data_IF_315472260816
#
_entry.id   IF_315472260816
#
_cell.length_a   1.000
_cell.length_b   1.000
_cell.length_c   1.000
_cell.angle_alpha   90.00
_cell.angle_beta   90.00
_cell.angle_gamma   90.00
#
_symmetry.space_group_name_H-M   'P 1'
#
loop_
_entity.id
_entity.type
_entity.pdbx_description
1 polymer ?
#
# COMPACT_ATOMS: atom_id res chain seq x y z
N UNK A 1 28.49 -2.85 5.26
CA UNK A 1 27.15 -2.48 5.30
C UNK A 1 26.24 -2.49 4.36
N UNK A 2 27.35 -3.09 3.19
CA UNK A 2 26.47 -2.99 1.44
C UNK A 2 25.98 -4.24 1.85
N UNK A 3 26.76 -5.29 1.86
CA UNK A 3 26.69 -6.65 1.99
C UNK A 3 24.99 -7.01 2.69
N UNK A 4 24.74 -6.35 3.76
CA UNK A 4 23.16 -6.23 4.40
C UNK A 4 22.27 -6.15 3.67
N UNK A 5 22.49 -4.85 2.62
CA UNK A 5 21.64 -4.69 1.75
C UNK A 5 21.70 -5.09 0.45
N UNK A 6 22.39 -5.86 0.28
CA UNK A 6 22.46 -6.63 -1.04
C UNK A 6 21.27 -7.88 -0.72
N UNK A 7 21.87 -8.69 0.55
CA UNK A 7 21.25 -9.84 0.99
C UNK A 7 19.95 -9.25 1.10
N UNK A 8 19.28 -8.26 1.75
CA UNK A 8 18.24 -7.24 1.58
C UNK A 8 17.45 -7.06 0.04
N UNK A 9 18.15 -6.84 -0.48
CA UNK A 9 17.66 -6.61 -1.82
C UNK A 9 17.26 -8.01 -2.68
N UNK A 10 17.54 -9.17 -2.47
CA UNK A 10 17.12 -10.76 -2.80
C UNK A 10 15.93 -10.16 -2.28
N UNK A 11 15.24 -10.25 -1.19
CA UNK A 11 13.79 -10.14 -0.84
C UNK A 11 13.20 -9.34 -2.41
N UNK A 12 13.32 -8.63 -2.59
CA UNK A 12 12.77 -7.75 -4.17
C UNK A 12 12.13 -9.01 -5.04
N UNK A 13 13.23 -9.80 -5.12
CA UNK A 13 13.02 -10.58 -6.23
C UNK A 13 11.93 -11.41 -6.42
N UNK A 14 11.17 -11.88 -7.72
CA UNK A 14 9.85 -12.82 -7.28
C UNK A 14 9.84 -14.25 -6.46
N UNK A 15 8.84 -14.59 -5.90
CA UNK A 15 9.10 -15.63 -4.61
C UNK A 15 9.27 -16.82 -5.86
N UNK A 16 9.04 -17.39 -6.98
CA UNK A 16 9.43 -18.25 -7.57
C UNK A 16 11.38 -17.87 -7.86
N UNK A 17 11.46 -17.49 -8.36
CA UNK A 17 13.36 -16.60 -8.66
C UNK A 17 13.84 -17.02 -6.81
N UNK A 18 12.83 -16.65 -6.04
CA UNK A 18 14.00 -16.66 -4.37
C UNK A 18 14.04 -18.03 -4.29
N UNK A 19 12.98 -18.79 -4.58
CA UNK A 19 12.75 -20.49 -4.32
C UNK A 19 14.20 -21.27 -5.09
N UNK A 20 14.46 -20.95 -6.39
CA UNK A 20 15.26 -21.72 -7.26
C UNK A 20 16.55 -21.18 -6.80
N UNK A 21 16.81 -19.74 -6.97
CA UNK A 21 18.38 -19.32 -7.01
C UNK A 21 18.84 -18.38 -6.08
N UNK A 22 17.56 -18.50 -4.83
CA UNK A 22 17.93 -17.60 -4.02
C UNK A 22 19.60 -17.95 -2.97
N UNK A 23 19.53 -18.99 -2.71
CA UNK A 23 20.60 -20.03 -2.06
C UNK A 23 21.65 -19.38 -2.57
N UNK A 24 21.84 -20.27 -4.07
CA UNK A 24 23.03 -19.73 -4.92
C UNK A 24 23.14 -18.13 -4.87
N UNK A 25 22.41 -17.19 -5.09
CA UNK A 25 22.60 -16.13 -5.48
C UNK A 25 23.20 -15.10 -3.88
N UNK A 26 22.82 -15.99 -2.63
CA UNK A 26 23.30 -15.48 -1.00
C UNK A 26 24.29 -16.14 -1.17
N UNK A 27 25.23 -17.35 -1.59
CA UNK A 27 26.81 -17.36 -1.46
C UNK A 27 27.39 -16.77 -2.20
N UNK A 28 26.48 -16.35 -3.84
CA UNK A 28 27.56 -15.74 -4.64
C UNK A 28 28.00 -14.27 -3.62
N UNK A 29 26.92 -13.86 -2.93
CA UNK A 29 27.01 -12.34 -2.96
C UNK A 29 28.31 -12.59 -0.90
N UNK A 30 28.33 -13.75 -0.55
CA UNK A 30 29.12 -14.31 0.49
C UNK A 30 30.89 -14.28 -0.26
N UNK A 31 30.24 -14.45 -1.17
CA UNK A 31 31.88 -14.74 -1.86
C UNK A 31 32.80 -13.51 -2.06
N UNK A 32 31.41 -12.58 -2.94
CA UNK A 32 32.10 -11.77 -3.77
C UNK A 32 31.68 -10.64 -2.70
N UNK A 33 32.71 -9.43 -3.32
CA UNK A 33 32.92 -8.38 -2.72
C UNK A 33 31.86 -7.49 -3.09
N UNK A 34 31.20 -6.47 -2.22
CA UNK A 34 29.84 -5.69 -1.99
C UNK A 34 29.67 -4.94 -2.36
N UNK A 35 29.57 -4.09 -3.54
CA UNK A 35 29.83 -2.80 -3.79
C UNK A 35 28.48 -2.03 -3.58
N UNK A 36 27.99 -0.69 -3.49
CA UNK A 36 26.94 -0.01 -3.36
C UNK A 36 26.24 -0.03 -5.46
N UNK A 37 27.11 -0.59 -6.19
CA UNK A 37 26.69 -0.81 -7.56
C UNK A 37 26.09 -2.21 -7.95
N UNK A 38 26.40 -3.25 -7.12
CA UNK A 38 25.75 -4.59 -7.11
C UNK A 38 24.28 -4.60 -6.28
N UNK A 39 24.19 -3.50 -5.08
CA UNK A 39 22.60 -3.30 -4.88
C UNK A 39 21.52 -2.89 -5.83
N UNK A 40 22.33 -1.86 -6.44
CA UNK A 40 21.29 -1.45 -7.27
C UNK A 40 21.46 -2.30 -8.87
N UNK A 41 22.16 -3.09 -9.14
CA UNK A 41 21.90 -4.12 -9.89
C UNK A 41 21.32 -4.97 -9.56
N UNK A 42 21.24 -5.50 -8.74
CA UNK A 42 20.14 -6.62 -8.11
C UNK A 42 18.83 -5.97 -7.93
N UNK A 43 18.45 -4.42 -7.26
CA UNK A 43 17.31 -3.59 -7.43
C UNK A 43 17.01 -3.99 -8.71
N UNK A 44 17.56 -3.58 -9.56
CA UNK A 44 17.54 -3.42 -11.58
C UNK A 44 16.71 -5.00 -11.81
N UNK A 45 17.82 -5.53 -11.23
CA UNK A 45 17.54 -7.41 -11.52
C UNK A 45 16.08 -8.16 -11.13
N UNK A 46 15.83 -6.96 -9.69
CA UNK A 46 14.79 -7.44 -9.15
C UNK A 46 13.55 -7.19 -10.00
N UNK A 47 13.80 -5.39 -10.85
CA UNK A 47 12.86 -5.10 -11.05
C UNK A 47 12.53 -5.71 -12.46
N UNK A 48 13.60 -5.95 -13.31
CA UNK A 48 13.31 -6.78 -14.47
C UNK A 48 12.69 -8.21 -14.52
N UNK A 49 12.85 -9.05 -13.46
CA UNK A 49 12.56 -10.31 -12.96
C UNK A 49 10.73 -10.45 -13.01
N UNK A 50 10.14 -8.48 -12.17
CA UNK A 50 8.99 -8.58 -12.40
C UNK A 50 8.53 -8.71 -13.69
N UNK A 51 8.64 -7.70 -14.77
CA UNK A 51 8.42 -7.08 -16.01
C UNK A 51 8.77 -8.72 -17.00
N UNK A 52 9.14 -9.46 -16.66
CA UNK A 52 9.45 -10.74 -17.62
C UNK A 52 9.56 -12.22 -16.99
N UNK A 53 8.50 -11.89 -16.15
CA UNK A 53 8.25 -13.60 -15.57
C UNK A 53 8.43 -14.87 -16.53
N UNK A 54 9.57 -15.34 -15.86
CA UNK A 54 9.42 -16.78 -16.72
C UNK A 54 8.67 -18.12 -16.64
N UNK A 55 7.95 -18.60 -17.23
CA UNK A 55 6.86 -19.52 -17.09
C UNK A 55 7.37 -20.84 -16.44
N UNK A 56 8.08 -20.84 -16.38
CA UNK A 56 8.85 -22.26 -15.80
C UNK A 56 8.98 -22.12 -14.52
N UNK A 57 9.44 -21.02 -13.57
CA UNK A 57 9.30 -20.79 -12.52
C UNK A 57 7.72 -20.75 -11.50
N UNK A 58 7.72 -20.38 -12.08
CA UNK A 58 5.96 -20.28 -12.08
C UNK A 58 5.14 -21.60 -11.27
N UNK A 59 5.69 -22.15 -11.98
CA UNK A 59 5.38 -24.21 -11.62
C UNK A 59 5.72 -24.13 -10.22
N UNK A 60 6.95 -23.67 -9.87
CA UNK A 60 7.61 -24.12 -8.76
C UNK A 60 7.05 -23.79 -7.12
N UNK A 61 6.32 -22.95 -7.57
CA UNK A 61 5.22 -22.16 -6.58
C UNK A 61 4.01 -23.06 -6.37
N UNK A 62 3.95 -23.59 -4.80
CA UNK A 62 3.04 -24.10 -4.75
C UNK A 62 1.34 -23.04 -4.98
N UNK A 63 0.05 -23.61 -5.10
CA UNK A 63 -0.98 -23.05 -5.23
C UNK A 63 -1.02 -21.90 -4.55
N UNK A 64 -1.11 -22.15 -2.86
CA UNK A 64 -1.33 -21.56 -1.68
C UNK A 64 -0.39 -20.39 -1.57
N UNK A 65 0.64 -20.59 -2.03
CA UNK A 65 1.27 -19.50 -2.20
C UNK A 65 1.55 -18.69 -2.85
N UNK A 66 1.18 -18.83 -4.36
CA UNK A 66 0.67 -17.91 -4.83
C UNK A 66 -0.32 -17.49 -4.40
N UNK A 67 -1.69 -17.34 -4.10
CA UNK A 67 -2.80 -16.75 -3.67
C UNK A 67 -1.99 -16.22 -2.56
N UNK A 68 -1.33 -16.30 -1.02
CA UNK A 68 -0.49 -15.97 -0.45
C UNK A 68 -0.14 -14.36 -1.06
N UNK A 69 0.60 -14.71 -2.15
CA UNK A 69 1.54 -13.51 -2.50
C UNK A 69 0.71 -12.74 -3.19
N UNK A 70 -0.36 -13.05 -4.12
CA UNK A 70 -1.25 -12.29 -4.48
C UNK A 70 -1.99 -11.64 -3.46
N UNK A 71 -2.83 -12.11 -2.51
CA UNK A 71 -3.22 -11.08 -1.36
C UNK A 71 -2.30 -10.42 -0.55
N UNK A 72 -1.46 -11.06 -0.47
CA UNK A 72 -0.35 -9.77 0.25
C UNK A 72 0.24 -8.58 -0.93
N UNK A 73 -0.03 -9.04 -2.05
CA UNK A 73 0.23 -7.85 -3.61
C UNK A 73 -0.98 -6.44 -3.65
N UNK A 74 -1.61 -7.16 -3.31
CA UNK A 74 -2.83 -6.41 -3.39
C UNK A 74 -3.26 -5.76 -1.71
N UNK A 75 -2.99 -5.89 -0.68
CA UNK A 75 -3.12 -5.11 0.56
C UNK A 75 -1.44 -4.02 0.23
N UNK A 76 -0.57 -4.53 -0.33
CA UNK A 76 0.28 -3.33 -0.63
C UNK A 76 -0.12 -2.71 -1.71
N UNK A 77 -0.75 -2.49 -2.24
CA UNK A 77 -1.33 -1.60 -3.43
C UNK A 77 -2.46 -1.24 -2.92
N UNK A 78 -3.10 -1.34 -1.86
CA UNK A 78 -4.42 -0.58 -1.20
C UNK A 78 -3.58 -0.08 -0.48
N UNK A 79 -2.58 -0.37 0.18
CA UNK A 79 -1.54 0.84 1.14
C UNK A 79 -1.38 1.94 0.35
N UNK A 80 -0.93 2.24 -1.01
CA UNK A 80 -0.40 2.89 -1.75
C UNK A 80 -1.35 3.57 -1.93
N UNK A 81 -2.22 3.27 -2.68
CA UNK A 81 -3.86 3.81 -3.18
C UNK A 81 -4.31 4.58 -1.67
N UNK A 82 -4.20 4.36 -0.57
CA UNK A 82 -4.85 5.29 0.38
C UNK A 82 -4.09 6.04 1.03
N UNK A 83 -2.37 6.19 0.45
CA UNK A 83 -1.57 7.16 1.15
C UNK A 83 -1.71 8.50 -0.25
N UNK A 84 -2.34 7.70 -1.23
CA UNK A 84 -2.59 8.87 -2.30
C UNK A 84 -4.26 9.29 -2.08
N UNK A 85 -4.87 8.62 -1.31
CA UNK A 85 -5.89 9.12 -1.09
C UNK A 85 -5.99 9.71 0.13
N UNK A 86 -5.49 9.82 1.07
CA UNK A 86 -4.87 10.96 2.13
C UNK A 86 -4.68 11.96 1.76
N UNK A 87 -3.49 11.84 0.53
CA UNK A 87 -3.35 13.10 -0.47
C UNK A 87 -4.37 14.04 -1.21
N UNK A 88 -5.51 13.42 -1.54
CA UNK A 88 -6.53 13.90 -2.31
C UNK A 88 -7.40 14.73 -0.98
N UNK A 89 -7.67 13.57 -0.03
CA UNK A 89 -8.41 14.66 0.94
C UNK A 89 -7.45 15.05 1.64
N UNK A 90 -6.59 15.71 2.04
CA UNK A 90 -5.59 17.08 2.28
C UNK A 90 -5.58 17.97 1.46
N UNK A 91 -5.68 17.76 -0.01
CA UNK A 91 -6.32 18.45 -1.15
C UNK A 91 -7.27 19.27 -1.54
N UNK A 92 -8.48 19.05 -0.51
CA UNK A 92 -9.74 18.90 -0.96
C UNK A 92 -11.05 19.44 0.43
N UNK A 93 -9.88 19.54 1.63
CA UNK A 93 -10.38 19.57 2.84
C UNK A 93 -10.92 20.36 3.33
N UNK A 94 -10.61 22.18 2.63
CA UNK A 94 -10.35 23.09 3.19
C UNK A 94 -11.82 23.90 2.57
N UNK A 95 -12.69 24.57 3.17
CA UNK A 95 -13.81 25.06 3.03
C UNK A 95 -14.42 25.44 1.60
N UNK A 96 -13.67 26.60 0.55
CA UNK A 96 -13.73 26.49 -0.73
C UNK A 96 -14.46 25.06 -1.61
N UNK A 97 -13.47 23.82 -1.27
CA UNK A 97 -13.68 22.82 -1.88
C UNK A 97 -14.89 21.94 -1.23
N UNK A 98 -15.19 22.31 -0.08
CA UNK A 98 -16.64 22.11 0.11
C UNK A 98 -18.02 22.90 -0.41
N UNK A 99 -17.97 23.92 -0.87
CA UNK A 99 -18.69 24.72 -1.15
C UNK A 99 -18.30 24.60 -2.68
N UNK A 100 -17.61 24.21 -3.35
CA UNK A 100 -17.75 23.87 -4.88
C UNK A 100 -18.21 22.56 -5.23
N UNK A 101 -18.26 21.66 -4.13
CA UNK A 101 -19.15 20.22 -4.17
C UNK A 101 -20.69 20.94 -4.35
N UNK A 102 -20.67 21.31 -3.43
CA UNK A 102 -22.57 22.00 -3.24
C UNK A 102 -22.86 22.17 -4.17
N UNK A 103 -22.15 23.28 -5.13
CA UNK A 103 -22.12 24.05 -6.43
C UNK A 103 -22.72 22.93 -7.34
N UNK A 104 -21.28 21.91 -7.57
CA UNK A 104 -21.16 21.12 -8.96
C UNK A 104 -21.12 19.79 -8.48
N UNK A 105 -22.43 19.02 -8.79
CA UNK A 105 -22.77 17.65 -8.01
C UNK A 105 -21.88 17.06 -8.89
N UNK A 106 -21.29 16.64 -9.82
CA UNK A 106 -20.41 16.07 -10.24
C UNK A 106 -18.79 15.63 -9.26
N UNK A 107 -18.61 17.04 -8.49
CA UNK A 107 -17.52 16.70 -8.13
C UNK A 107 -18.21 16.27 -6.27
N UNK A 108 -19.62 16.83 -5.72
CA UNK A 108 -19.80 15.94 -4.75
C UNK A 108 -20.16 14.82 -4.75
N UNK A 109 -20.35 13.99 -5.85
CA UNK A 109 -20.55 12.74 -6.16
C UNK A 109 -19.57 11.75 -6.38
N UNK A 110 -18.74 12.24 -6.76
CA UNK A 110 -17.08 11.93 -6.83
C UNK A 110 -16.28 11.65 -5.77
N UNK A 111 -16.61 13.03 -4.99
CA UNK A 111 -16.02 12.85 -3.45
C UNK A 111 -16.96 11.80 -2.62
N UNK A 112 -18.03 11.82 -2.86
CA UNK A 112 -19.43 11.01 -1.82
C UNK A 112 -18.56 9.42 -2.32
N UNK A 113 -18.91 9.24 -3.22
CA UNK A 113 -18.39 7.85 -4.32
C UNK A 113 -16.71 7.22 -3.57
N UNK A 114 -15.74 8.29 -3.63
CA UNK A 114 -14.49 7.87 -3.01
C UNK A 114 -14.95 7.36 -1.75
N UNK A 115 -15.32 8.07 -0.91
CA UNK A 115 -15.51 7.99 0.98
C UNK A 115 -15.90 6.72 0.86
N UNK A 116 -16.96 6.22 0.16
CA UNK A 116 -18.18 5.40 0.24
C UNK A 116 -17.43 3.98 0.29
N UNK A 117 -16.87 3.97 -1.38
CA UNK A 117 -16.07 2.95 -1.57
C UNK A 117 -14.92 2.67 -0.89
N UNK A 118 -13.94 3.61 -0.36
CA UNK A 118 -13.36 3.70 0.74
C UNK A 118 -12.99 2.91 2.66
N UNK A 119 -14.71 2.99 2.50
CA UNK A 119 -14.86 1.98 3.61
C UNK A 119 -15.52 1.31 2.97
N UNK A 120 -16.22 0.58 1.91
CA UNK A 120 -16.69 -0.76 1.18
C UNK A 120 -15.13 -1.44 1.49
N UNK A 121 -14.09 -1.06 0.67
CA UNK A 121 -12.70 -1.63 0.50
C UNK A 121 -11.92 -1.92 1.75
N UNK A 122 -11.74 -0.85 3.01
CA UNK A 122 -11.47 -1.25 4.48
C UNK A 122 -12.15 -2.51 4.62
N UNK A 123 -13.26 -2.19 5.36
CA UNK A 123 -14.36 -3.55 5.34
C UNK A 123 -13.91 -4.50 4.56
N UNK A 124 -13.81 -4.51 3.64
CA UNK A 124 -13.35 -5.77 2.80
C UNK A 124 -11.69 -6.63 3.46
N UNK A 125 -10.80 -5.50 3.74
CA UNK A 125 -9.57 -5.55 3.94
C UNK A 125 -9.66 -6.19 5.46
N UNK A 126 -10.72 -5.77 6.57
CA UNK A 126 -10.73 -6.07 8.04
C UNK A 126 -11.71 -7.69 7.87
N UNK A 127 -12.53 -8.01 6.55
CA UNK A 127 -13.21 -9.30 6.82
C UNK A 127 -11.88 -10.40 6.00
N UNK A 128 -11.49 -10.13 5.44
CA UNK A 128 -9.96 -10.81 4.81
C UNK A 128 -8.99 -10.99 5.91
N UNK A 129 -8.71 -9.98 6.46
CA UNK A 129 -7.70 -10.02 7.54
C UNK A 129 -7.98 -11.19 8.83
N UNK A 130 -9.59 -10.78 9.14
CA UNK A 130 -9.75 -11.33 10.09
C UNK A 130 -9.63 -12.76 10.69
N UNK A 131 -9.91 -13.67 9.78
CA UNK A 131 -9.49 -15.13 9.84
C UNK A 131 -7.95 -15.28 9.93
N UNK A 132 -7.15 -14.42 9.25
CA UNK A 132 -6.04 -14.65 9.51
C UNK A 132 -5.21 -14.02 10.82
N UNK A 133 -5.72 -12.98 11.01
CA UNK A 133 -5.16 -12.81 12.09
C UNK A 133 -5.72 -13.18 13.46
N UNK A 134 -6.35 -14.29 13.99
CA UNK A 134 -6.93 -15.01 14.82
C UNK A 134 -5.83 -16.19 14.73
N UNK A 135 -5.74 -16.52 13.43
CA UNK A 135 -4.64 -18.04 13.30
C UNK A 135 -3.48 -17.70 14.08
N UNK A 136 -2.93 -16.19 13.47
CA UNK A 136 -1.81 -16.05 13.65
C UNK A 136 -1.29 -15.56 15.16
N UNK A 137 -2.82 -14.91 15.72
CA UNK A 137 -2.31 -14.98 17.20
C UNK A 137 -2.55 -15.62 18.27
N UNK A 138 -3.20 -16.94 17.59
CA UNK A 138 -3.16 -18.71 18.24
C UNK A 138 -1.63 -18.87 18.18
N UNK A 139 -1.40 -19.09 17.04
CA UNK A 139 0.19 -19.44 16.71
C UNK A 139 1.17 -18.70 17.48
N UNK A 140 0.64 -17.41 17.24
CA UNK A 140 1.95 -16.77 18.64
C UNK A 140 2.07 -17.04 20.36
N UNK A 141 0.97 -17.37 20.55
CA UNK A 141 1.35 -18.10 21.77
C UNK A 141 1.69 -19.42 21.54
N UNK A 142 2.01 -19.65 21.03
CA UNK A 142 2.55 -21.35 20.59
C UNK A 142 4.27 -20.88 20.22
N UNK A 143 4.51 -20.28 19.27
CA UNK A 143 5.99 -19.85 18.74
C UNK A 143 6.42 -18.28 19.39
N UNK A 144 6.88 -17.99 20.10
CA UNK A 144 7.66 -17.01 20.52
C UNK A 144 8.27 -15.54 19.48
N UNK A 145 8.95 -16.23 18.44
CA UNK A 145 9.27 -15.67 16.96
C UNK A 145 8.26 -15.20 16.79
N UNK A 146 7.19 -15.39 16.39
CA UNK A 146 5.80 -14.87 15.40
C UNK A 146 5.44 -13.70 16.21
N UNK A 147 5.31 -14.14 17.91
CA UNK A 147 4.96 -12.98 18.80
C UNK A 147 5.09 -11.49 18.37
N UNK A 148 6.48 -11.28 18.04
CA UNK A 148 7.31 -10.02 17.79
C UNK A 148 6.54 -9.44 16.07
N UNK A 149 6.34 -10.93 15.43
CA UNK A 149 5.35 -10.20 13.93
C UNK A 149 4.62 -9.83 14.18
N UNK A 150 3.43 -10.45 14.79
CA UNK A 150 1.73 -10.52 15.12
C UNK A 150 2.29 -8.78 15.78
N UNK A 151 2.94 -8.71 16.58
CA UNK A 151 2.69 -7.81 17.49
C UNK A 151 3.21 -6.15 16.74
N UNK A 152 3.84 -6.22 15.84
CA UNK A 152 4.46 -4.63 14.69
C UNK A 152 3.06 -4.39 14.22
N UNK A 153 2.35 -4.62 13.82
CA UNK A 153 1.03 -4.00 12.96
C UNK A 153 0.19 -2.99 14.13
N UNK A 154 -0.27 -3.70 15.21
CA UNK A 154 -0.48 -3.03 15.94
C UNK A 154 -0.24 -1.69 17.10
N UNK A 155 1.50 -1.99 17.23
CA UNK A 155 2.18 -0.80 17.72
C UNK A 155 2.59 0.03 16.57
N UNK A 156 2.67 -0.25 15.71
CA UNK A 156 2.94 0.60 14.72
C UNK A 156 2.23 1.90 14.47
N UNK A 157 0.30 1.22 14.44
CA UNK A 157 -0.80 1.91 14.27
C UNK A 157 -1.22 3.03 15.77
N UNK A 158 -0.58 1.96 17.02
CA UNK A 158 -0.80 3.00 18.09
C UNK A 158 0.43 4.34 18.21
N UNK A 159 1.92 3.89 17.50
CA UNK A 159 2.70 4.57 17.54
C UNK A 159 2.10 6.01 16.38
N UNK A 160 1.59 5.88 15.32
CA UNK A 160 1.24 7.09 14.01
C UNK A 160 -0.03 7.88 14.83
N UNK A 161 -0.72 6.49 15.72
CA UNK A 161 -2.21 7.61 16.16
C UNK A 161 -1.76 8.30 17.75
N UNK A 162 -0.72 7.68 18.24
CA UNK A 162 0.00 8.69 19.19
C UNK A 162 0.67 9.99 18.62
N UNK A 163 1.79 10.07 17.67
CA UNK A 163 2.10 11.23 16.95
C UNK A 163 1.14 12.01 15.89
N UNK A 164 0.06 11.13 15.81
CA UNK A 164 -1.43 12.04 15.02
C UNK A 164 -1.79 12.76 16.10
N UNK A 165 -1.98 12.56 17.22
CA UNK A 165 -2.42 13.25 18.37
C UNK A 165 -1.91 13.94 18.89
N UNK A 166 -0.49 14.15 18.63
CA UNK A 166 0.43 15.16 19.28
C UNK A 166 0.67 16.19 18.35
N UNK A 167 0.37 15.83 16.92
CA UNK A 167 0.61 16.79 15.79
C UNK A 167 -0.81 17.99 16.26
N UNK A 168 -2.36 17.05 16.33
CA UNK A 168 -3.43 17.83 16.41
C UNK A 168 -3.48 18.87 17.30
N UNK A 169 -2.75 18.38 18.71
CA UNK A 169 -2.29 19.32 19.90
C UNK A 169 -1.53 20.39 19.55
N UNK A 170 -0.51 20.38 18.86
CA UNK A 170 0.57 21.57 17.96
C UNK A 170 -0.12 21.88 17.61
N UNK A 171 -1.27 21.65 16.36
CA UNK A 171 -1.88 22.86 15.22
C UNK A 171 -2.81 23.26 16.50
N UNK A 172 -3.36 22.89 16.70
CA UNK A 172 -4.24 23.84 17.28
C UNK A 172 -3.71 24.86 18.78
N UNK A 173 -2.53 24.61 19.40
CA UNK A 173 -1.92 25.74 20.16
C UNK A 173 -1.41 26.82 19.49
N UNK A 174 -0.83 26.42 18.31
CA UNK A 174 -0.58 27.82 17.52
C UNK A 174 -1.52 28.32 16.51
N UNK A 175 -1.28 29.67 16.90
CA UNK A 175 -2.32 30.69 16.55
C UNK A 175 -2.37 30.43 14.79
N UNK A 176 -3.72 30.82 13.75
CA UNK A 176 -3.69 30.94 12.81
C UNK A 176 -3.17 31.79 12.47
N UNK A 177 -2.29 32.44 11.34
CA UNK A 177 -1.75 33.17 10.86
C UNK A 177 -0.11 33.39 10.35
N UNK A 178 0.86 32.28 11.17
CA UNK A 178 2.30 32.26 10.32
C UNK A 178 2.60 31.26 10.18
N UNK A 179 2.72 31.25 8.93
CA UNK A 179 3.49 30.35 8.43
C UNK A 179 5.05 29.98 8.41
N UNK A 180 5.05 29.30 9.70
CA UNK A 180 6.26 28.73 9.91
C UNK A 180 6.80 27.39 9.22
N UNK A 181 8.07 27.14 9.16
CA UNK A 181 8.77 26.83 8.25
C UNK A 181 9.07 25.11 9.52
N UNK A 182 8.33 25.60 11.01
CA UNK A 182 8.54 23.99 11.38
C UNK A 182 7.27 23.42 11.42
N UNK A 183 6.41 24.43 11.58
CA UNK A 183 4.33 23.39 11.14
C UNK A 183 5.28 22.34 9.54
N UNK A 184 5.88 22.72 8.73
CA UNK A 184 5.86 22.04 7.82
C UNK A 184 6.83 21.24 7.94
N UNK A 185 7.77 21.20 8.28
CA UNK A 185 9.13 20.26 9.16
C UNK A 185 8.24 19.04 9.45
N UNK A 186 7.20 19.61 10.57
CA UNK A 186 6.71 18.17 10.94
C UNK A 186 5.96 17.73 10.82
N UNK A 187 5.34 18.07 9.77
CA UNK A 187 4.46 17.75 8.81
C UNK A 187 4.89 16.81 8.08
N UNK A 188 5.83 17.11 7.54
CA UNK A 188 6.77 16.42 6.66
C UNK A 188 7.22 14.93 7.40
N UNK A 189 7.58 15.25 9.00
CA UNK A 189 8.23 14.54 9.30
C UNK A 189 7.01 13.11 9.70
N UNK A 190 6.02 13.48 9.68
CA UNK A 190 4.64 12.81 10.40
C UNK A 190 4.62 12.00 9.12
N UNK A 191 4.47 12.66 8.12
CA UNK A 191 4.23 11.73 6.67
C UNK A 191 4.81 10.74 6.39
N UNK A 192 6.29 10.74 6.48
CA UNK A 192 7.54 9.83 6.56
C UNK A 192 6.90 8.71 7.54
N UNK A 193 7.07 9.32 8.39
CA UNK A 193 6.73 8.37 9.81
C UNK A 193 4.99 7.38 9.41
N UNK A 194 4.44 8.29 8.96
CA UNK A 194 3.16 7.11 8.31
C UNK A 194 3.65 6.62 7.28
N UNK A 195 4.14 6.61 6.20
CA UNK A 195 4.60 5.94 5.46
C UNK A 195 5.58 4.53 5.52
N UNK A 196 6.49 4.77 6.61
CA UNK A 196 7.36 3.47 7.60
C UNK A 196 5.63 3.04 7.68
N UNK A 197 5.58 3.19 9.35
CA UNK A 197 4.24 2.50 9.76
C UNK A 197 3.57 1.75 8.78
N UNK A 198 2.93 1.83 8.04
CA UNK A 198 2.07 1.57 6.01
C UNK A 198 3.00 0.19 6.46
N UNK A 199 4.44 0.67 5.94
CA UNK A 199 5.24 -0.63 5.42
C UNK A 199 5.38 -1.43 6.06
N UNK A 200 5.64 -1.03 7.55
CA UNK A 200 5.74 -2.20 8.26
C UNK A 200 4.52 -3.51 8.86
N UNK A 201 3.58 -2.87 9.03
CA UNK A 201 1.64 -3.20 8.59
C UNK A 201 2.18 -4.05 7.59
N UNK A 202 2.46 -3.41 6.29
CA UNK A 202 2.74 -4.72 5.26
C UNK A 202 3.50 -5.98 5.56
N UNK A 203 4.56 -5.57 5.31
CA UNK A 203 6.05 -6.51 5.77
C UNK A 203 5.28 -7.66 6.70
N UNK A 204 4.47 -7.32 7.93
CA UNK A 204 4.37 -7.86 9.04
C UNK A 204 3.36 -8.90 8.87
N UNK A 205 2.60 -8.22 8.45
CA UNK A 205 1.06 -8.76 7.92
C UNK A 205 1.55 -10.06 6.70
N UNK A 206 2.69 -9.30 5.83
CA UNK A 206 2.96 -10.63 4.61
C UNK A 206 3.43 -11.42 5.65
N UNK A 207 4.37 -11.46 6.52
CA UNK A 207 5.52 -12.50 6.87
C UNK A 207 4.83 -13.53 7.82
N UNK A 208 3.30 -13.09 8.60
CA UNK A 208 3.04 -13.54 9.25
C UNK A 208 1.98 -14.48 8.37
N UNK A 209 1.69 -14.42 7.07
CA UNK A 209 0.72 -15.01 5.97
C UNK A 209 1.29 -16.20 5.56
N UNK A 210 3.05 -15.79 5.32
CA UNK A 210 3.35 -17.32 4.85
C UNK A 210 4.47 -18.20 5.96
N UNK A 211 4.35 -17.33 7.11
CA UNK A 211 4.60 -18.31 8.66
C UNK A 211 3.28 -19.05 8.79
N UNK A 212 2.19 -19.08 8.88
CA UNK A 212 1.35 -19.28 9.78
C UNK A 212 0.71 -20.43 8.61
N UNK A 213 -0.14 -21.92 8.82
CA UNK A 213 -0.55 -22.53 8.60
C UNK A 213 -1.79 -22.41 8.39
N UNK A 214 -2.11 -22.59 7.04
CA UNK A 214 -3.95 -21.51 7.34
C UNK A 214 -4.10 -22.68 5.73
N UNK A 215 -5.89 -22.89 6.45
CA UNK A 215 -6.72 -23.88 6.12
C UNK A 215 -7.20 -23.50 4.56
N UNK A 216 -7.13 -23.78 3.42
CA UNK A 216 -7.79 -23.40 2.24
C UNK A 216 -9.14 -22.58 2.00
N UNK A 217 -10.11 -23.19 2.58
CA UNK A 217 -11.51 -22.26 2.67
C UNK A 217 -10.82 -20.78 3.07
N UNK A 218 -10.22 -20.52 4.24
CA UNK A 218 -9.79 -19.23 5.49
C UNK A 218 -8.79 -18.81 4.10
N UNK A 219 -7.97 -19.25 3.37
CA UNK A 219 -7.20 -18.36 2.07
C UNK A 219 -8.11 -17.83 1.49
N UNK A 220 -8.41 -18.71 0.74
CA UNK A 220 -9.70 -18.46 -0.59
C UNK A 220 -10.93 -17.75 -0.49
N UNK A 221 -11.16 -17.18 1.42
CA UNK A 221 -12.08 -15.95 1.78
C UNK A 221 -11.56 -14.73 1.92
N UNK A 222 -10.41 -15.26 2.48
CA UNK A 222 -9.34 -13.65 2.04
C UNK A 222 -8.81 -13.14 1.08
N UNK A 223 -8.51 -14.12 -0.24
CA UNK A 223 -8.49 -13.62 -1.40
C UNK A 223 -9.82 -13.20 -2.42
N UNK A 224 -10.90 -13.43 -1.50
CA UNK A 224 -12.29 -12.87 -2.29
C UNK A 224 -12.05 -11.76 -2.05
N UNK A 225 -12.11 -11.50 -0.63
CA UNK A 225 -11.82 -10.10 0.01
C UNK A 225 -10.70 -9.38 -1.22
N UNK A 226 -9.72 -9.69 -1.14
CA UNK A 226 -8.72 -9.01 -1.58
C UNK A 226 -9.34 -8.56 -3.33
N UNK A 227 -9.77 -9.70 -3.79
CA UNK A 227 -10.56 -8.95 -5.46
C UNK A 227 -11.58 -8.26 -5.08
N UNK A 228 -12.19 -7.98 -4.21
CA UNK A 228 -13.22 -7.11 -3.86
C UNK A 228 -12.83 -5.71 -3.54
N UNK A 229 -11.73 -5.37 -2.78
CA UNK A 229 -10.49 -4.79 -2.68
C UNK A 229 -10.04 -3.75 -3.80
N UNK A 230 -9.78 -4.65 -4.75
CA UNK A 230 -9.11 -4.37 -6.43
C UNK A 230 -10.34 -3.43 -6.97
N UNK A 231 -11.51 -4.44 -6.83
CA UNK A 231 -12.59 -3.25 -7.46
C UNK A 231 -12.48 -1.99 -7.42
N UNK A 232 -12.69 -2.00 -5.67
CA UNK A 232 -12.72 -0.68 -5.07
C UNK A 232 -11.72 0.07 -5.12
N UNK A 233 -10.52 -0.29 -5.16
CA UNK A 233 -9.14 0.70 -5.93
C UNK A 233 -9.63 1.44 -7.12
N UNK A 234 -10.20 0.29 -8.19
CA UNK A 234 -10.26 0.88 -9.37
C UNK A 234 -11.24 1.85 -9.58
N UNK A 235 -12.53 1.72 -8.69
CA UNK A 235 -13.58 2.62 -8.34
C UNK A 235 -13.26 4.04 -8.13
N UNK A 236 -12.43 4.11 -6.84
CA UNK A 236 -12.02 5.00 -6.19
C UNK A 236 -10.34 5.86 -7.20
N UNK A 237 -9.98 5.42 -8.09
CA UNK A 237 -9.33 5.55 -9.31
C UNK A 237 -9.65 6.73 -10.36
N UNK A 238 -11.08 6.13 -10.46
CA UNK A 238 -11.71 6.62 -11.78
C UNK A 238 -12.75 7.81 -11.24
N UNK A 239 -13.37 7.40 -9.85
CA UNK A 239 -13.77 9.00 -9.12
C UNK A 239 -13.02 9.78 -8.94
N UNK A 240 -11.71 9.88 -8.04
CA UNK A 240 -10.47 10.78 -7.86
C UNK A 240 -9.76 11.38 -9.61
N UNK A 241 -10.02 10.36 -10.58
CA UNK A 241 -9.56 11.18 -11.75
C UNK A 241 -10.86 12.20 -12.74
N UNK A 242 -12.46 11.57 -12.36
CA UNK A 242 -13.21 11.90 -12.95
C UNK A 242 -13.30 13.84 -12.03
N UNK A 243 -13.52 13.58 -10.55
CA UNK A 243 -12.77 15.12 -9.76
C UNK A 243 -11.63 15.49 -10.60
N UNK A 244 -10.64 15.30 -10.88
CA UNK A 244 -9.52 16.03 -11.28
C UNK A 244 -9.40 16.57 -12.17
N UNK A 245 -10.89 15.84 -13.44
CA UNK A 245 -11.15 17.04 -14.57
C UNK A 245 -12.23 17.51 -14.33
N UNK A 246 -13.08 17.36 -13.67
CA UNK A 246 -14.12 18.63 -13.05
C UNK A 246 -13.60 19.49 -12.74
N UNK A 247 -12.84 19.64 -11.58
CA UNK A 247 -12.18 20.65 -10.71
C UNK A 247 -12.35 21.78 -11.62
N UNK A 248 -10.93 21.60 -12.98
CA UNK A 248 -10.33 22.84 -13.44
C UNK A 248 -11.49 23.17 -14.52
N UNK A 249 -12.52 22.27 -14.75
CA UNK A 249 -13.42 22.83 -15.87
C UNK A 249 -14.72 23.79 -14.99
N UNK A 250 -15.22 23.38 -13.69
CA UNK A 250 -15.96 23.95 -13.07
C UNK A 250 -15.72 24.82 -11.65
N UNK A 251 -14.16 24.87 -11.44
CA UNK A 251 -14.19 25.69 -10.38
C UNK A 251 -12.25 26.13 -10.67
N UNK A 252 -12.26 26.81 -12.05
CA UNK A 252 -10.54 27.14 -12.05
C UNK A 252 -9.76 28.01 -11.03
N UNK A 253 -10.19 28.82 -10.75
CA UNK A 253 -9.89 29.55 -9.22
C UNK A 253 -9.05 28.23 -7.95
N UNK A 254 -10.16 27.37 -7.92
CA UNK A 254 -9.77 26.41 -6.99
C UNK A 254 -8.25 25.76 -7.42
N UNK A 255 -8.87 25.47 -8.67
CA UNK A 255 -7.76 24.26 -9.52
C UNK A 255 -6.16 24.69 -8.84
N UNK A 256 -6.23 26.45 -9.27
CA UNK A 256 -4.95 27.12 -9.02
C UNK A 256 -4.35 27.38 -7.29
N UNK A 257 -5.14 26.93 -6.68
CA UNK A 257 -4.74 27.11 -5.20
C UNK A 257 -3.60 26.14 -4.96
N UNK A 258 -2.86 26.87 -4.40
CA UNK A 258 -1.29 25.97 -2.90
C UNK A 258 -1.69 25.16 -2.53
N UNK A 259 -3.22 24.15 -2.35
CA UNK A 259 -3.81 23.09 -1.25
C UNK A 259 -3.45 22.16 -1.64
N UNK A 260 -2.06 21.70 -2.16
CA UNK A 260 -1.71 20.37 -2.46
C UNK A 260 -0.84 19.99 -0.99
N UNK A 261 -0.43 19.23 -1.29
CA UNK A 261 0.09 18.12 0.25
C UNK A 261 1.32 19.28 0.97
N UNK A 262 1.75 19.66 2.03
CA UNK A 262 2.67 20.52 1.55
C UNK A 262 2.62 22.05 1.44
N UNK A 263 1.51 22.44 0.50
CA UNK A 263 1.51 23.85 -0.22
C UNK A 263 2.27 23.89 -1.00
N UNK A 264 3.42 23.14 -1.29
CA UNK A 264 4.48 23.40 -2.73
C UNK A 264 3.81 23.30 -3.78
N UNK A 265 2.63 23.12 -4.01
CA UNK A 265 2.43 22.65 -5.69
C UNK A 265 0.62 22.77 -5.67
N UNK A 266 0.43 23.55 -7.19
CA UNK A 266 -1.19 23.52 -7.33
C UNK A 266 -1.98 22.14 -7.07
N UNK A 267 -3.37 22.70 -6.60
CA UNK A 267 -4.29 21.40 -6.62
C UNK A 267 -4.36 21.08 -7.88
N UNK A 268 -4.34 21.15 -8.93
CA UNK A 268 -4.32 20.10 -10.08
C UNK A 268 -2.91 19.29 -10.03
N UNK A 269 -2.14 19.76 -10.36
CA UNK A 269 -0.40 18.95 -10.14
C UNK A 269 -0.66 18.11 -9.06
N UNK A 270 -1.36 18.46 -8.08
CA UNK A 270 -1.46 17.37 -6.59
C UNK A 270 -2.24 15.99 -6.97
N UNK A 271 -3.53 16.81 -7.43
CA UNK A 271 -4.18 15.53 -7.63
C UNK A 271 -3.71 14.88 -9.32
N UNK A 272 -3.16 15.38 -10.34
CA UNK A 272 -2.95 14.73 -11.10
C UNK A 272 -1.36 13.47 -10.95
N UNK A 273 -0.83 13.70 -9.70
CA UNK A 273 0.37 12.99 -9.15
C UNK A 273 -0.35 12.27 -8.93
N UNK A 274 -1.59 11.96 -7.42
CA UNK A 274 -2.59 11.45 -7.03
C UNK A 274 -3.16 10.35 -7.86
N UNK A 275 -3.59 10.75 -9.41
CA UNK A 275 -4.17 9.85 -9.84
C UNK A 275 -3.21 8.73 -10.79
N UNK A 276 -2.11 9.37 -11.19
CA UNK A 276 -0.73 8.41 -11.70
C UNK A 276 -0.80 7.60 -10.54
N UNK A 277 -0.61 7.96 -9.42
CA UNK A 277 -0.33 6.54 -8.37
C UNK A 277 -1.25 5.58 -7.67
N UNK A 278 -2.16 5.70 -7.53
CA UNK A 278 -4.07 5.34 -7.84
C UNK A 278 -3.78 4.40 -9.02
N UNK A 279 -3.63 5.06 -10.34
CA UNK A 279 -3.66 3.97 -11.58
C UNK A 279 -2.12 2.92 -11.55
N UNK A 280 -1.41 3.34 -11.16
CA UNK A 280 -0.17 2.14 -11.01
C UNK A 280 -0.46 0.86 -10.13
N UNK A 281 -0.63 1.61 -9.08
CA UNK A 281 -1.80 0.84 -7.79
C UNK A 281 -2.64 -0.03 -8.29
N UNK A 282 -3.60 0.30 -8.87
CA UNK A 282 -4.85 -1.00 -9.64
C UNK A 282 -3.91 -1.81 -11.01
N UNK A 283 -3.26 -0.94 -11.38
CA UNK A 283 -2.95 -1.75 -12.58
C UNK A 283 -1.94 -2.82 -11.95
N UNK A 284 -1.06 -2.58 -10.98
CA UNK A 284 -0.75 -3.72 -9.87
C UNK A 284 -1.20 -4.75 -9.35
N UNK A 285 -2.55 -4.47 -8.45
CA UNK A 285 -3.33 -5.43 -7.91
C UNK A 285 -4.24 -5.81 -8.97
N UNK A 286 -4.48 -5.46 -10.08
CA UNK A 286 -5.54 -6.19 -11.36
C UNK A 286 -4.39 -7.48 -11.90
N UNK A 287 -2.87 -6.86 -11.96
CA UNK A 287 -2.29 -7.92 -12.27
C UNK A 287 -2.47 -9.29 -11.07
N UNK A 288 -1.75 -8.65 -10.34
CA UNK A 288 -1.67 -9.88 -8.99
C UNK A 288 -2.99 -10.25 -8.36
N UNK A 289 -4.48 -9.59 -9.00
CA UNK A 289 -5.83 -10.45 -8.74
C UNK A 289 -5.67 -11.62 -9.80
N UNK A 290 -5.85 -10.80 -11.31
CA UNK A 290 -5.10 -12.06 -12.11
C UNK A 290 -4.79 -13.32 -12.51
N UNK A 291 -3.68 -13.14 -11.61
CA UNK A 291 -2.48 -14.47 -11.21
C UNK A 291 -2.79 -15.12 -10.34
N UNK A 292 -3.72 -14.57 -8.88
CA UNK A 292 -4.28 -15.37 -8.47
C UNK A 292 -5.53 -15.83 -8.34
N UNK A 293 -6.30 -15.51 -9.03
CA UNK A 293 -7.45 -16.35 -9.61
C UNK A 293 -7.11 -17.78 -9.86
N UNK A 294 -6.30 -17.42 -11.23
CA UNK A 294 -5.37 -19.23 -11.87
C UNK A 294 -4.90 -19.53 -10.82
N UNK A 295 -4.52 -19.27 -9.24
CA UNK A 295 -3.66 -20.24 -8.41
C UNK A 295 -4.81 -20.94 -7.61
N UNK A 296 -5.86 -19.88 -7.38
CA UNK A 296 -7.20 -20.35 -6.99
C UNK A 296 -7.98 -21.40 -7.60
N UNK A 297 -8.26 -21.24 -8.65
CA UNK A 297 -8.62 -22.50 -9.41
C UNK A 297 -7.95 -24.09 -9.28
N UNK A 298 -6.67 -23.79 -9.43
CA UNK A 298 -5.80 -24.92 -9.31
C UNK A 298 -5.83 -25.52 -7.91
N UNK A 299 -5.84 -24.51 -6.80
CA UNK A 299 -5.93 -24.58 -5.43
C UNK A 299 -7.28 -25.13 -4.96
N UNK A 300 -8.52 -25.43 -6.01
CA UNK A 300 -9.38 -25.93 -5.86
C UNK A 300 -9.78 -27.41 -6.28
N UNK A 301 -8.89 -27.52 -7.26
CA UNK A 301 -9.17 -28.78 -8.29
C UNK A 301 -7.85 -29.99 -7.22
N UNK A 302 -7.04 -29.77 -6.72
CA UNK A 302 -6.13 -30.14 -5.20
C UNK A 302 -6.93 -30.75 -4.22
#
# INVERSE_FOLDING_TARGET
>A
MTRRLAQQALYLYPLAFRRRYGDEMRALLDQSPTRAVTVLDLVRGALVAHLRPRGDLAELVAPADRVRASASGVLFCWVLLSIAGFGFYKSTEDAPFGAAGHAHPLLRAAHLAIQGVALVGSGAVVLGALPLIVVALAEARRRPALRRLVSLPPLAVLVFAALTGVLVVVANSNRPGSPSTVGGAVFVAWGVIGVACAAVCVIAARAALFAVPLSRPKLLTAYACAATVTVAMAVIALATLLYAIALPADAPRLADLYDGPFQIVTTTISLAAQVVVMAIAVALASTTTRRGWRAAGALRAS
#
